data_IF_386906620508
#
_entry.id   IF_386906620508
#
_cell.length_a   1.000
_cell.length_b   1.000
_cell.length_c   1.000
_cell.angle_alpha   90.00
_cell.angle_beta   90.00
_cell.angle_gamma   90.00
#
_symmetry.space_group_name_H-M   'P 1'
#
loop_
_entity.id
_entity.type
_entity.pdbx_description
1 polymer ?
#
# COMPACT_ATOMS: atom_id res chain seq x y z
N UNK A 1 19.80 2.53 -18.02
CA UNK A 1 19.17 2.66 -18.87
C UNK A 1 18.31 3.27 -18.86
N UNK A 2 18.18 3.18 -19.41
CA UNK A 2 17.21 3.81 -19.45
C UNK A 2 16.20 3.52 -19.30
N UNK A 3 15.88 3.92 -19.39
CA UNK A 3 15.20 3.38 -19.45
C UNK A 3 14.30 3.91 -20.17
N UNK A 4 13.73 3.39 -21.04
CA UNK A 4 12.48 3.47 -21.69
C UNK A 4 11.51 2.98 -21.03
N UNK A 5 11.36 3.07 -20.16
CA UNK A 5 10.53 2.54 -19.23
C UNK A 5 8.92 3.54 -19.14
N UNK A 6 8.27 2.25 -19.20
CA UNK A 6 6.77 2.88 -18.79
C UNK A 6 6.76 3.98 -17.69
N UNK A 7 7.58 3.18 -16.78
CA UNK A 7 7.45 4.22 -15.39
C UNK A 7 8.66 5.85 -15.00
N UNK A 8 8.67 5.95 -16.30
CA UNK A 8 9.77 7.39 -16.43
C UNK A 8 9.20 8.42 -16.75
N UNK A 9 8.68 9.04 -15.64
CA UNK A 9 8.22 10.51 -15.20
C UNK A 9 6.91 10.94 -15.67
N UNK A 10 6.51 11.45 -16.92
CA UNK A 10 4.79 11.49 -17.29
C UNK A 10 3.84 10.39 -17.43
N UNK A 11 4.58 9.47 -17.13
CA UNK A 11 3.58 8.54 -18.11
C UNK A 11 3.32 7.63 -16.91
N UNK A 12 3.92 8.05 -15.63
CA UNK A 12 3.31 7.41 -14.68
C UNK A 12 2.34 7.47 -13.67
N UNK A 13 1.28 7.99 -13.90
CA UNK A 13 -0.15 8.54 -13.45
C UNK A 13 -1.03 7.68 -14.37
N UNK A 14 -0.60 7.33 -15.72
CA UNK A 14 -1.31 6.74 -16.52
C UNK A 14 -1.31 4.81 -16.12
N UNK A 15 -0.29 4.72 -15.29
CA UNK A 15 0.52 3.68 -15.15
C UNK A 15 -1.17 2.66 -14.79
N UNK A 16 -1.46 1.54 -15.53
CA UNK A 16 -3.00 0.62 -14.47
C UNK A 16 -2.25 0.98 -13.07
N UNK A 17 -3.37 1.04 -12.47
CA UNK A 17 -3.14 1.05 -11.08
C UNK A 17 -3.41 0.02 -10.21
N UNK A 18 -3.29 -1.59 -10.80
CA UNK A 18 -3.08 -2.62 -10.34
C UNK A 18 -1.74 -2.86 -10.47
N UNK A 19 -1.05 -2.74 -11.44
CA UNK A 19 0.54 -2.42 -12.19
C UNK A 19 1.06 -2.27 -10.84
N UNK A 20 0.76 -1.06 -10.28
CA UNK A 20 1.24 0.07 -9.28
C UNK A 20 1.03 -0.85 -7.94
N UNK A 21 -0.11 -1.59 -7.49
CA UNK A 21 -0.55 -1.91 -6.61
C UNK A 21 0.59 -3.23 -6.64
N UNK A 22 0.46 -4.10 -8.01
CA UNK A 22 1.57 -5.45 -7.62
C UNK A 22 2.81 -4.64 -6.52
N UNK A 23 3.69 -3.45 -7.70
CA UNK A 23 4.76 -3.28 -6.87
C UNK A 23 4.47 -2.89 -5.22
N UNK A 24 3.39 -2.52 -5.06
CA UNK A 24 3.15 -1.57 -3.22
C UNK A 24 3.03 -2.75 -2.25
N UNK A 25 2.61 -4.07 -3.32
CA UNK A 25 2.44 -5.17 -2.11
C UNK A 25 3.43 -5.68 -1.63
N UNK A 26 4.36 -5.93 -2.17
CA UNK A 26 5.82 -5.63 -2.29
C UNK A 26 6.42 -4.77 -0.99
N UNK A 27 6.49 -3.55 -1.34
CA UNK A 27 7.24 -2.73 -0.69
C UNK A 27 6.63 -2.39 0.79
N UNK A 28 5.43 -2.91 0.96
CA UNK A 28 4.58 -2.81 2.12
C UNK A 28 5.46 -3.81 3.06
N UNK A 29 5.18 -4.76 2.67
CA UNK A 29 5.34 -6.48 3.57
C UNK A 29 6.97 -5.61 3.66
N UNK A 30 7.49 -5.65 2.96
CA UNK A 30 8.83 -5.18 3.29
C UNK A 30 9.13 -4.43 3.81
N UNK A 31 8.69 -3.47 4.08
CA UNK A 31 8.51 -2.15 5.42
C UNK A 31 8.42 -2.84 6.91
N UNK A 32 7.23 -3.45 6.92
CA UNK A 32 6.63 -4.37 7.99
C UNK A 32 7.59 -5.35 8.32
N UNK A 33 8.01 -5.79 7.77
CA UNK A 33 8.70 -6.81 8.11
C UNK A 33 10.43 -6.11 9.17
N UNK A 34 10.94 -4.72 8.04
CA UNK A 34 11.70 -4.78 8.73
C UNK A 34 11.67 -3.87 9.89
N UNK A 35 10.23 -3.40 9.66
CA UNK A 35 9.88 -2.64 11.05
C UNK A 35 9.92 -3.41 12.56
N UNK A 36 9.18 -4.88 12.13
CA UNK A 36 8.91 -5.71 13.37
C UNK A 36 10.77 -6.45 13.75
N UNK A 37 11.51 -6.18 12.81
CA UNK A 37 12.54 -6.87 13.04
C UNK A 37 13.54 -5.93 14.12
N UNK A 38 13.22 -4.14 13.77
CA UNK A 38 14.18 -3.42 13.85
C UNK A 38 13.59 -3.29 15.61
N UNK A 39 12.05 -3.78 16.27
CA UNK A 39 11.35 -3.93 17.45
C UNK A 39 12.31 -4.77 18.21
N UNK A 40 13.09 -5.65 17.30
CA UNK A 40 13.57 -6.61 18.53
C UNK A 40 12.66 -7.86 18.65
N UNK A 41 11.83 -7.92 17.66
CA UNK A 41 11.00 -9.25 17.40
C UNK A 41 12.22 -9.80 17.01
N UNK A 42 12.77 -11.86 17.35
CA UNK A 42 13.40 -12.18 16.73
C UNK A 42 13.38 -13.64 16.52
N UNK A 43 11.84 -13.95 16.43
CA UNK A 43 11.28 -15.51 16.61
C UNK A 43 10.63 -15.65 15.29
N UNK A 44 10.78 -16.30 14.67
CA UNK A 44 10.07 -16.29 13.33
C UNK A 44 8.66 -16.47 13.38
N UNK A 45 8.22 -16.86 14.35
CA UNK A 45 6.32 -17.35 14.19
C UNK A 45 5.93 -15.76 15.01
N UNK A 46 6.78 -15.42 15.67
CA UNK A 46 6.19 -13.55 16.47
C UNK A 46 6.29 -13.10 14.94
N UNK A 47 7.22 -12.88 14.59
CA UNK A 47 7.57 -12.34 13.21
C UNK A 47 6.61 -11.97 11.95
N UNK A 48 5.71 -13.28 11.72
CA UNK A 48 4.62 -13.70 10.79
C UNK A 48 3.77 -13.34 11.51
N UNK A 49 3.54 -13.25 12.76
CA UNK A 49 1.94 -13.06 13.33
C UNK A 49 2.10 -11.14 12.96
N UNK A 50 2.94 -10.55 13.73
CA UNK A 50 3.03 -9.23 14.02
C UNK A 50 3.08 -8.82 12.54
N UNK A 51 3.80 -9.19 11.62
CA UNK A 51 3.81 -8.69 10.27
C UNK A 51 1.83 -9.14 9.73
N UNK A 52 1.29 -10.05 9.86
CA UNK A 52 0.17 -10.28 9.44
C UNK A 52 -1.08 -9.00 9.34
N UNK A 53 -0.93 -8.56 11.34
CA UNK A 53 -1.78 -7.90 11.50
C UNK A 53 -1.78 -6.17 10.39
N UNK A 54 -0.63 -6.42 9.79
CA UNK A 54 -0.62 -4.83 8.88
C UNK A 54 -1.21 -5.68 7.34
N UNK A 55 -0.36 -6.99 6.98
CA UNK A 55 -0.76 -6.99 5.39
C UNK A 55 -1.78 -7.66 5.20
N UNK A 56 -3.11 -7.72 5.97
CA UNK A 56 -4.00 -8.51 5.65
C UNK A 56 -4.85 -7.56 5.24
N UNK A 57 -5.69 -7.90 4.38
CA UNK A 57 -6.70 -6.74 3.20
C UNK A 57 -7.93 -5.83 4.23
N UNK A 58 -8.01 -6.38 5.16
CA UNK A 58 -8.95 -5.44 6.11
C UNK A 58 -8.24 -4.62 6.60
N UNK A 59 -7.08 -4.96 7.30
CA UNK A 59 -6.12 -3.81 8.15
C UNK A 59 -5.88 -2.44 7.19
N UNK A 60 -5.13 -3.16 5.65
CA UNK A 60 -5.17 -2.05 4.33
C UNK A 60 -5.97 -1.48 4.47
N UNK A 61 -7.48 -1.96 3.97
CA UNK A 61 -8.08 -0.74 3.49
C UNK A 61 -8.50 0.02 4.66
N UNK A 62 -8.20 -0.55 6.04
CA UNK A 62 -8.89 0.99 7.03
C UNK A 62 -7.75 1.49 7.34
N UNK A 63 -6.36 1.55 6.93
CA UNK A 63 -5.19 2.31 6.67
C UNK A 63 -5.69 3.40 5.71
N UNK A 64 -5.97 3.21 4.47
CA UNK A 64 -6.02 4.30 3.57
C UNK A 64 -7.60 4.91 3.48
N UNK A 65 -8.45 4.40 4.76
CA UNK A 65 -9.51 5.19 4.65
C UNK A 65 -8.70 6.46 5.93
N UNK A 66 -8.69 5.51 6.81
CA UNK A 66 -7.77 6.95 7.95
C UNK A 66 -6.95 7.52 7.38
N UNK A 67 -5.93 7.20 6.66
CA UNK A 67 -5.27 8.29 5.81
C UNK A 67 -6.03 9.59 5.15
N UNK A 68 -7.15 8.84 4.14
CA UNK A 68 -8.12 9.64 3.60
C UNK A 68 -8.93 11.03 4.42
N UNK A 69 -9.40 10.21 5.11
CA UNK A 69 -9.93 11.45 6.62
C UNK A 69 -9.46 11.88 7.09
N UNK A 70 -8.18 12.24 7.32
CA UNK A 70 -7.15 12.64 8.09
C UNK A 70 -6.57 13.87 7.05
N UNK A 71 -6.82 13.80 6.23
CA UNK A 71 -6.91 14.60 4.85
C UNK A 71 -5.20 14.59 4.36
N UNK A 72 -4.45 13.53 4.55
CA UNK A 72 -3.15 13.49 4.48
C UNK A 72 -2.26 13.34 2.87
N UNK A 73 -3.25 12.75 2.00
CA UNK A 73 -3.00 13.05 0.65
C UNK A 73 -2.82 13.98 0.03
N UNK A 74 -1.98 13.93 -1.06
CA UNK A 74 -1.76 15.13 -2.20
C UNK A 74 -3.30 14.85 -3.27
N UNK A 75 -3.64 15.39 -4.37
CA UNK A 75 -4.25 15.68 -5.03
C UNK A 75 -4.04 14.20 -6.31
N UNK A 76 -2.50 14.51 -6.55
CA UNK A 76 -2.30 13.03 -7.25
C UNK A 76 -2.55 11.80 -6.96
N UNK A 77 -2.15 12.04 -5.39
CA UNK A 77 -2.49 10.46 -4.63
C UNK A 77 -3.78 10.07 -4.24
N UNK A 78 -4.63 11.13 -4.06
CA UNK A 78 -6.22 10.66 -4.27
C UNK A 78 -6.73 9.97 -5.48
N UNK A 79 -6.16 10.73 -6.82
CA UNK A 79 -6.27 10.43 -8.13
C UNK A 79 -5.81 9.02 -7.85
N UNK A 80 -5.43 8.39 -7.61
CA UNK A 80 -4.55 7.35 -7.80
C UNK A 80 -5.33 6.18 -6.79
N UNK A 81 -5.99 6.62 -5.62
CA UNK A 81 -6.58 6.01 -4.93
C UNK A 81 -7.93 5.31 -5.27
N UNK A 82 -8.24 6.67 -6.18
CA UNK A 82 -9.76 6.51 -6.34
C UNK A 82 -9.69 5.71 -7.71
N UNK A 83 -8.78 6.04 -8.45
CA UNK A 83 -8.78 4.83 -9.67
C UNK A 83 -8.03 3.35 -9.56
N UNK A 84 -7.52 3.30 -8.57
CA UNK A 84 -7.68 2.20 -7.87
C UNK A 84 -8.59 1.65 -7.45
N UNK A 85 -9.43 2.12 -6.20
CA UNK A 85 -10.77 1.57 -6.22
C UNK A 85 -11.67 0.97 -6.98
N UNK A 86 -11.57 1.98 -8.05
CA UNK A 86 -12.71 2.09 -9.59
C UNK A 86 -12.32 1.18 -10.47
N UNK A 87 -11.41 0.40 -10.06
CA UNK A 87 -10.66 0.02 -11.30
C UNK A 87 -11.27 -1.88 -11.33
N UNK A 88 -11.67 -2.22 -12.33
CA UNK A 88 -12.09 -3.58 -12.63
C UNK A 88 -11.70 -4.59 -12.32
N UNK A 89 -11.67 -6.09 -11.63
CA UNK A 89 -10.89 -7.03 -11.66
C UNK A 89 -11.77 -8.48 -11.95
N UNK A 90 -11.48 -9.28 -12.15
CA UNK A 90 -12.38 -10.66 -12.09
C UNK A 90 -11.65 -11.47 -10.70
N UNK A 91 -11.09 -11.01 -10.30
CA UNK A 91 -11.00 -11.83 -8.94
C UNK A 91 -11.52 -11.53 -7.81
N UNK A 92 -11.78 -12.13 -7.01
CA UNK A 92 -12.76 -12.23 -6.26
C UNK A 92 -12.37 -13.22 -4.52
N UNK A 93 -12.19 -12.03 -3.91
CA UNK A 93 -11.19 -12.31 -2.49
C UNK A 93 -11.90 -13.13 -1.71
N UNK A 94 -11.90 -14.06 -1.18
CA UNK A 94 -12.15 -15.43 -0.26
C UNK A 94 -11.98 -14.42 1.61
N UNK A 95 -11.22 -14.05 1.77
CA UNK A 95 -10.75 -13.15 2.87
C UNK A 95 -11.97 -12.48 3.66
N UNK A 96 -12.31 -11.29 2.28
CA UNK A 96 -13.26 -10.14 2.72
C UNK A 96 -14.11 -9.66 1.81
N UNK A 97 -14.76 -9.17 1.88
CA UNK A 97 -15.56 -8.47 0.80
C UNK A 97 -15.03 -7.83 0.08
N UNK A 98 -15.59 -7.88 -1.68
CA UNK A 98 -15.51 -6.72 -2.57
C UNK A 98 -14.93 -5.67 -2.50
N UNK A 99 -15.79 -4.58 -1.62
CA UNK A 99 -15.00 -3.42 -1.62
C UNK A 99 -14.13 -3.64 -0.54
N UNK A 100 -13.61 -4.40 0.27
CA UNK A 100 -12.32 -3.96 1.04
C UNK A 100 -11.16 -4.65 0.54
N UNK A 101 -11.70 -5.22 -0.27
CA UNK A 101 -10.45 -5.48 -1.45
C UNK A 101 -9.90 -5.05 -2.12
N UNK A 102 -11.06 -3.80 -2.41
CA UNK A 102 -10.92 -2.58 -3.39
C UNK A 102 -9.99 -1.42 -3.13
N UNK A 103 -10.19 -1.36 -1.81
CA UNK A 103 -9.77 -0.68 -0.82
C UNK A 103 -8.23 -0.66 -0.29
N UNK A 104 -7.93 -1.99 -0.34
CA UNK A 104 -6.42 -2.90 0.28
C UNK A 104 -5.68 -2.41 -0.90
N UNK A 105 -6.29 -2.53 -2.26
CA UNK A 105 -5.63 -2.72 -3.45
C UNK A 105 -5.33 -1.31 -3.90
N UNK A 106 -6.16 -0.30 -3.51
CA UNK A 106 -5.83 1.28 -3.41
C UNK A 106 -4.63 1.61 -2.29
N UNK A 107 -4.53 1.53 -1.05
CA UNK A 107 -3.25 1.28 -0.65
C UNK A 107 -2.24 0.68 -1.34
N UNK A 108 -2.03 -0.47 -1.70
CA UNK A 108 -0.92 -0.80 -2.65
C UNK A 108 -0.28 -0.12 -3.95
N UNK A 109 -1.60 0.09 -4.48
CA UNK A 109 -1.92 1.37 -5.48
C UNK A 109 -0.48 2.85 -5.39
N UNK A 110 -1.49 3.30 -4.38
CA UNK A 110 -0.32 4.56 -4.02
C UNK A 110 0.89 4.20 -3.66
N UNK A 111 1.09 3.20 -2.91
CA UNK A 111 2.45 3.04 -2.02
C UNK A 111 3.76 2.54 -3.59
N UNK A 112 3.02 2.05 -4.29
CA UNK A 112 3.93 1.42 -5.58
C UNK A 112 4.09 3.11 -6.54
N UNK A 113 2.92 3.80 -6.54
CA UNK A 113 2.88 4.93 -7.34
C UNK A 113 4.23 5.90 -6.99
N UNK A 114 3.84 5.84 -5.30
CA UNK A 114 4.76 6.71 -4.17
C UNK A 114 6.49 5.90 -4.75
N UNK A 115 6.36 5.32 -4.57
CA UNK A 115 7.81 4.34 -4.74
C UNK A 115 8.47 5.29 -6.08
N UNK A 116 8.31 5.15 -7.03
CA UNK A 116 8.36 5.94 -8.51
C UNK A 116 8.52 7.00 -8.35
N UNK A 117 7.75 8.01 -7.78
CA UNK A 117 7.64 9.43 -7.92
C UNK A 117 8.30 10.08 -6.46
N UNK A 118 7.68 9.41 -5.21
CA UNK A 118 8.79 10.60 -4.97
C UNK A 118 8.90 9.04 -3.27
N UNK A 119 10.10 9.14 -2.75
CA UNK A 119 10.90 8.09 -2.12
C UNK A 119 10.52 8.37 -0.82
N UNK A 120 11.22 10.13 -0.58
CA UNK A 120 10.56 10.46 1.00
C UNK A 120 8.75 10.34 1.02
N UNK A 121 8.67 10.64 0.24
CA UNK A 121 6.88 10.58 0.48
C UNK A 121 6.03 9.44 0.75
N UNK A 122 7.10 8.26 -0.10
CA UNK A 122 6.54 6.76 0.50
C UNK A 122 6.67 6.70 1.72
N UNK A 123 8.22 7.22 2.34
CA UNK A 123 8.65 6.60 3.76
C UNK A 123 7.73 7.76 4.52
N UNK A 124 7.23 8.87 4.71
CA UNK A 124 6.18 9.39 4.97
C UNK A 124 4.68 8.77 5.73
N UNK A 125 4.30 8.17 4.33
CA UNK A 125 2.93 7.34 4.15
C UNK A 125 3.26 6.04 4.89
N UNK A 126 4.05 5.01 4.60
CA UNK A 126 4.83 3.97 5.62
C UNK A 126 4.75 3.77 7.26
N UNK A 127 5.53 5.46 7.34
CA UNK A 127 5.84 5.84 9.42
C UNK A 127 4.40 5.87 9.23
N UNK A 128 3.61 7.15 8.91
CA UNK A 128 2.42 7.11 9.20
C UNK A 128 1.59 5.57 9.78
N UNK A 129 1.43 5.13 8.59
CA UNK A 129 0.89 3.79 8.73
C UNK A 129 1.17 2.50 10.21
N UNK A 130 2.75 2.48 9.96
CA UNK A 130 3.15 1.85 10.93
C UNK A 130 3.05 2.06 12.65
N UNK A 131 2.25 3.57 12.51
CA UNK A 131 1.98 3.92 13.95
C UNK A 131 0.67 4.35 14.49
N UNK A 132 -0.16 3.66 13.82
CA UNK A 132 -1.66 3.50 13.70
C UNK A 132 -1.62 2.48 14.30
N UNK A 133 -2.21 2.76 15.85
CA UNK A 133 -2.43 1.47 16.44
C UNK A 133 -3.75 0.73 15.55
N UNK A 134 -3.37 -1.08 15.62
CA UNK A 134 -4.12 -2.05 14.73
C UNK A 134 -4.92 -2.95 15.85
N UNK A 135 -6.07 -2.65 15.83
CA UNK A 135 -6.82 -3.71 16.38
C UNK A 135 -7.12 -4.61 16.48
N UNK A 136 -6.96 -5.32 17.12
CA UNK A 136 -6.85 -7.08 16.89
C UNK A 136 -8.24 -7.76 18.18
#
# INVERSE_FOLDING_TARGET
>A
MENGTLLSNKNLIEVNPLVLAYMGDTIFETYIREQNINKGICKIKDLAKETLKYVNARSQASFIKIIINNNLLKEDELDIVKRARNTKSNHKPKSCDVLTYKYATALESLLGYLYYKDKNRLEFILNYIYNIKVSI
#
